data_IF_202106103669
#
_entry.id   IF_202106103669
#
_cell.length_a   1.000
_cell.length_b   1.000
_cell.length_c   1.000
_cell.angle_alpha   90.00
_cell.angle_beta   90.00
_cell.angle_gamma   90.00
#
_symmetry.space_group_name_H-M   'P 1'
#
loop_
_entity.id
_entity.type
_entity.pdbx_description
1 polymer ?
#
# COMPACT_ATOMS: atom_id res chain seq x y z
N UNK A 1 -22.77 6.28 1.04
CA UNK A 1 -22.08 5.51 -0.25
C UNK A 1 -21.84 6.54 -1.64
N UNK A 2 -21.77 7.47 -1.23
CA UNK A 2 -21.63 8.65 -2.80
C UNK A 2 -20.54 8.89 -3.14
N UNK A 3 -19.80 8.90 -2.38
CA UNK A 3 -17.81 9.25 -2.70
C UNK A 3 -17.34 8.08 -3.30
N UNK A 4 -17.29 6.78 -3.83
CA UNK A 4 -17.29 6.01 -4.29
C UNK A 4 -17.32 6.12 -6.22
N UNK A 5 -18.62 6.71 -6.16
CA UNK A 5 -19.11 6.97 -7.96
C UNK A 5 -18.66 8.03 -8.83
N UNK A 6 -18.03 9.03 -7.87
CA UNK A 6 -17.48 9.72 -8.44
C UNK A 6 -15.57 9.73 -8.93
N UNK A 7 -14.83 8.87 -7.90
CA UNK A 7 -13.70 8.39 -8.13
C UNK A 7 -14.09 7.27 -9.53
N UNK A 8 -14.43 6.73 -9.93
CA UNK A 8 -14.81 6.03 -10.92
C UNK A 8 -14.65 6.80 -12.56
N UNK A 9 -15.00 8.24 -11.99
CA UNK A 9 -14.84 8.91 -13.86
C UNK A 9 -13.34 8.95 -14.30
N UNK A 10 -13.03 7.71 -14.72
CA UNK A 10 -11.69 7.14 -15.31
C UNK A 10 -10.52 8.06 -15.19
N UNK A 11 -9.58 7.70 -14.03
CA UNK A 11 -8.10 7.08 -14.57
C UNK A 11 -7.82 6.70 -16.23
N UNK A 12 -7.76 6.93 -17.28
CA UNK A 12 -7.84 7.08 -18.33
C UNK A 12 -6.43 7.03 -18.44
N UNK A 13 -5.81 5.62 -19.49
CA UNK A 13 -4.28 5.29 -19.13
C UNK A 13 -3.38 6.50 -20.27
N UNK A 14 -4.39 7.26 -20.94
CA UNK A 14 -3.84 8.24 -22.16
C UNK A 14 -3.98 9.58 -21.22
N UNK A 15 -4.52 9.68 -20.05
CA UNK A 15 -4.34 11.02 -19.76
C UNK A 15 -3.38 11.02 -18.30
N UNK A 16 -3.25 9.95 -17.84
CA UNK A 16 -2.44 9.43 -17.82
C UNK A 16 -0.83 9.70 -18.16
N UNK A 17 -0.72 9.37 -19.39
CA UNK A 17 0.65 9.65 -19.76
C UNK A 17 0.76 10.99 -20.66
N UNK A 18 -0.45 11.55 -20.64
CA UNK A 18 -0.53 13.17 -21.76
C UNK A 18 0.13 13.70 -19.94
N UNK A 19 0.09 13.39 -18.67
CA UNK A 19 0.01 14.26 -18.00
C UNK A 19 1.67 13.85 -17.72
N UNK A 20 1.90 12.91 -17.39
CA UNK A 20 3.62 12.31 -17.38
C UNK A 20 4.70 13.24 -18.48
N UNK A 21 4.20 13.43 -19.74
CA UNK A 21 4.84 13.76 -21.12
C UNK A 21 4.69 15.29 -20.72
N UNK A 22 3.79 16.07 -20.39
CA UNK A 22 3.73 17.31 -19.70
C UNK A 22 4.53 17.37 -19.12
N UNK A 23 4.25 17.16 -17.91
CA UNK A 23 5.27 16.94 -17.09
C UNK A 23 6.94 17.02 -17.71
N UNK A 24 6.99 16.15 -18.09
CA UNK A 24 8.58 15.47 -18.58
C UNK A 24 8.81 16.76 -19.68
N UNK A 25 8.41 17.14 -20.69
CA UNK A 25 8.71 18.51 -21.28
C UNK A 25 8.76 19.61 -20.69
N UNK A 26 7.98 20.02 -20.00
CA UNK A 26 7.49 21.60 -19.71
C UNK A 26 7.98 21.55 -17.60
N UNK A 27 8.47 20.33 -17.24
CA UNK A 27 8.77 20.19 -16.21
C UNK A 27 7.37 20.86 -15.25
N UNK A 28 5.97 20.81 -15.26
CA UNK A 28 4.93 21.02 -14.86
C UNK A 28 4.72 19.80 -13.82
N UNK A 29 4.94 20.66 -12.21
CA UNK A 29 4.94 19.64 -11.16
C UNK A 29 3.45 19.32 -10.94
N UNK A 30 2.79 20.46 -11.11
CA UNK A 30 1.08 20.18 -10.49
C UNK A 30 0.29 18.74 -11.72
N UNK A 31 0.86 18.56 -12.93
CA UNK A 31 0.66 17.38 -13.86
C UNK A 31 1.22 16.36 -13.12
N UNK A 32 2.44 16.13 -13.01
CA UNK A 32 3.47 15.37 -12.30
C UNK A 32 2.47 14.75 -10.98
N UNK A 33 2.00 15.50 -9.57
CA UNK A 33 1.25 15.23 -9.00
C UNK A 33 0.13 14.42 -8.71
N UNK A 34 -0.25 14.90 -9.86
CA UNK A 34 -1.98 14.69 -10.73
C UNK A 34 -1.64 13.11 -11.36
N UNK A 35 -0.69 13.38 -12.30
CA UNK A 35 -0.46 11.66 -12.80
C UNK A 35 0.30 10.42 -11.43
N UNK A 36 1.07 10.93 -10.45
CA UNK A 36 1.13 10.02 -9.08
C UNK A 36 0.44 9.65 -8.60
N UNK A 37 -0.83 10.56 -7.83
CA UNK A 37 -1.65 10.28 -7.48
C UNK A 37 -2.71 9.29 -8.37
N UNK A 38 -3.17 9.24 -9.44
CA UNK A 38 -3.79 8.80 -10.44
C UNK A 38 -2.74 6.71 -10.25
N UNK A 39 -1.59 6.82 -10.19
CA UNK A 39 -0.83 5.87 -10.51
C UNK A 39 -0.68 5.05 -9.06
N UNK A 40 -1.12 5.79 -8.28
CA UNK A 40 -0.69 5.27 -6.89
C UNK A 40 -2.09 4.98 -6.69
N UNK A 41 -3.32 5.35 -6.76
CA UNK A 41 -4.78 4.58 -6.67
C UNK A 41 -4.30 3.14 -7.45
N UNK A 42 -4.24 3.26 -8.49
CA UNK A 42 -4.30 1.83 -9.51
C UNK A 42 -2.89 0.80 -9.02
N UNK A 43 -2.02 1.40 -8.12
CA UNK A 43 -1.35 -0.10 -7.73
C UNK A 43 -2.03 -0.23 -6.38
N UNK A 44 -2.16 0.40 -5.28
CA UNK A 44 -3.17 0.29 -4.25
C UNK A 44 -4.31 -0.47 -3.84
N UNK A 45 -4.90 -0.50 -5.83
CA UNK A 45 -6.46 -0.98 -5.90
C UNK A 45 -6.03 -2.23 -6.28
N UNK A 46 -6.50 -3.62 -5.87
CA UNK A 46 -6.76 -4.92 -6.98
C UNK A 46 -7.26 -4.94 -7.85
N UNK A 47 -8.67 -4.17 -7.74
CA UNK A 47 -9.37 -4.09 -8.67
C UNK A 47 -9.45 -3.15 -10.34
N UNK A 48 -8.03 -2.50 -10.24
CA UNK A 48 -7.55 -1.76 -11.28
C UNK A 48 -6.21 -2.17 -11.60
N UNK A 49 -5.55 -3.24 -10.92
CA UNK A 49 -4.23 -3.81 -11.13
C UNK A 49 -3.75 -4.33 -12.35
N UNK A 50 -4.95 -4.63 -13.68
CA UNK A 50 -4.53 -4.85 -15.20
C UNK A 50 -4.37 -3.97 -15.95
N UNK A 51 -5.15 -2.80 -15.47
CA UNK A 51 -4.93 -1.36 -16.17
C UNK A 51 -2.98 -0.57 -15.38
N UNK A 52 -2.91 -1.01 -14.07
CA UNK A 52 -2.15 -0.40 -13.74
C UNK A 52 -0.64 -1.35 -14.41
N UNK A 53 -1.05 -2.59 -15.09
CA UNK A 53 0.63 -3.32 -15.25
C UNK A 53 0.60 -2.99 -16.68
N UNK A 54 -0.55 -2.91 -17.19
CA UNK A 54 -0.81 -2.22 -18.72
C UNK A 54 -0.32 -0.58 -18.91
N UNK A 55 -0.41 -0.12 -18.52
CA UNK A 55 0.13 1.45 -17.80
C UNK A 55 1.67 1.20 -17.86
N UNK A 56 2.16 0.18 -16.91
CA UNK A 56 3.81 0.13 -16.64
C UNK A 56 4.36 -0.58 -17.94
N UNK A 57 4.20 -1.12 -18.93
CA UNK A 57 4.45 -1.37 -20.27
C UNK A 57 5.25 -0.09 -20.91
N UNK A 58 4.79 1.14 -20.71
CA UNK A 58 5.36 3.06 -20.92
C UNK A 58 6.36 2.36 -20.19
N UNK A 59 7.49 3.46 -20.78
CA UNK A 59 8.98 3.72 -20.24
C UNK A 59 8.55 4.79 -19.20
N UNK A 60 8.05 5.71 -19.77
CA UNK A 60 7.99 6.84 -18.31
C UNK A 60 6.74 6.68 -17.20
N UNK A 61 6.13 5.70 -17.83
CA UNK A 61 5.14 5.37 -15.81
C UNK A 61 6.47 4.48 -15.28
N UNK A 62 6.95 3.49 -15.62
CA UNK A 62 7.81 2.56 -15.26
C UNK A 62 8.77 3.58 -14.97
N UNK A 63 9.71 4.34 -15.26
CA UNK A 63 10.72 5.44 -14.61
C UNK A 63 9.72 5.86 -13.13
N UNK A 64 8.35 6.09 -13.42
CA UNK A 64 7.91 7.29 -12.72
C UNK A 64 7.32 6.40 -11.13
N UNK A 65 6.97 4.53 -11.65
CA UNK A 65 6.93 3.97 -10.75
C UNK A 65 7.93 3.43 -10.03
N UNK A 66 9.53 3.39 -10.58
CA UNK A 66 10.35 2.96 -9.69
C UNK A 66 10.96 4.30 -8.27
N UNK A 67 10.80 5.65 -9.32
CA UNK A 67 11.53 6.50 -8.65
C UNK A 67 10.59 7.00 -7.81
N UNK A 68 9.33 7.21 -8.09
CA UNK A 68 8.44 8.01 -7.19
C UNK A 68 7.63 6.90 -6.20
N UNK A 69 7.10 5.77 -6.40
CA UNK A 69 6.12 5.19 -6.07
C UNK A 69 7.15 3.66 -5.29
N UNK A 70 8.41 3.02 -5.94
CA UNK A 70 9.15 2.09 -5.30
C UNK A 70 9.92 2.69 -4.50
N UNK A 71 10.87 3.98 -4.81
CA UNK A 71 12.02 4.15 -4.11
C UNK A 71 11.71 5.37 -3.66
N UNK A 72 11.03 6.45 -3.61
CA UNK A 72 10.41 7.83 -2.80
C UNK A 72 10.30 7.06 -1.83
N UNK A 73 9.48 6.23 -1.52
CA UNK A 73 8.67 5.67 -0.03
C UNK A 73 9.88 5.39 0.76
N UNK A 74 10.66 4.53 -0.04
CA UNK A 74 11.60 4.01 1.03
C UNK A 74 13.12 5.33 1.38
N UNK A 75 13.07 6.06 0.54
CA UNK A 75 14.06 7.10 0.99
C UNK A 75 13.41 7.92 1.50
N UNK A 76 12.10 7.94 1.56
CA UNK A 76 11.31 8.93 2.54
C UNK A 76 11.67 8.43 3.92
N UNK A 77 11.28 6.89 4.03
CA UNK A 77 11.80 6.02 5.52
C UNK A 77 12.94 6.11 5.74
N UNK A 78 13.94 6.27 5.39
CA UNK A 78 15.25 6.30 4.97
C UNK A 78 15.91 7.83 5.83
N UNK A 79 15.60 8.74 4.85
CA UNK A 79 15.73 10.10 5.21
C UNK A 79 14.76 10.55 6.31
N UNK A 80 13.87 9.57 6.91
CA UNK A 80 12.93 10.04 8.05
C UNK A 80 12.04 11.43 7.67
N UNK A 81 11.98 11.52 5.96
CA UNK A 81 11.10 12.06 6.24
C UNK A 81 9.75 11.57 5.43
N UNK A 82 9.44 10.96 7.04
CA UNK A 82 7.72 10.24 7.16
C UNK A 82 6.33 11.28 6.58
N UNK A 83 6.01 11.55 6.12
CA UNK A 83 5.15 11.85 6.09
C UNK A 83 4.20 11.28 7.22
N UNK A 84 3.28 12.31 8.15
CA UNK A 84 2.78 11.60 9.53
C UNK A 84 1.68 10.80 8.98
N UNK A 85 2.08 9.40 9.49
CA UNK A 85 1.28 8.10 9.28
C UNK A 85 0.20 8.49 10.23
N UNK A 86 -1.41 8.83 9.09
CA UNK A 86 -2.31 8.74 9.53
C UNK A 86 -2.53 7.00 9.99
N UNK A 87 -2.31 6.97 11.64
CA UNK A 87 -2.16 5.60 12.24
C UNK A 87 -3.53 5.75 11.94
N UNK A 88 -4.17 4.33 10.90
CA UNK A 88 -4.89 3.85 11.59
C UNK A 88 -5.66 3.45 12.44
N UNK A 89 -6.24 4.45 13.42
CA UNK A 89 -6.84 3.87 15.25
C UNK A 89 -6.75 2.60 15.40
N UNK A 90 -5.35 1.50 16.24
CA UNK A 90 -5.29 0.99 16.42
C UNK A 90 -6.96 0.20 17.14
N UNK A 91 -7.56 -0.58 17.28
CA UNK A 91 -8.64 -0.82 18.25
C UNK A 91 -8.17 -0.62 19.68
N UNK A 92 -8.68 0.41 20.40
CA UNK A 92 -8.39 0.69 21.79
C UNK A 92 -8.36 -0.84 22.52
N UNK A 93 -7.19 -1.39 23.51
CA UNK A 93 -7.90 -2.48 23.77
C UNK A 93 -9.00 -1.95 24.88
N UNK A 94 -9.85 -2.89 24.72
CA UNK A 94 -11.20 -3.39 25.88
C UNK A 94 -10.34 -3.27 26.94
N UNK A 95 -10.98 -2.55 27.92
CA UNK A 95 -11.00 -2.86 29.13
C UNK A 95 -11.30 -3.90 29.54
N UNK A 96 -10.43 -4.64 30.63
CA UNK A 96 -10.36 -6.27 31.20
C UNK A 96 -11.89 -5.55 31.85
N UNK A 97 -12.61 -6.60 31.45
CA UNK A 97 -13.85 -6.77 32.37
C UNK A 97 -13.54 -7.92 33.70
N UNK A 98 -14.41 -8.08 34.72
CA UNK A 98 -14.03 -8.67 35.89
C UNK A 98 -14.19 -10.18 35.54
N UNK A 99 -12.64 -10.64 36.66
CA UNK A 99 -12.80 -11.93 36.77
C UNK A 99 -14.34 -12.50 36.79
N UNK A 100 -14.63 -14.02 36.08
CA UNK A 100 -15.34 -14.66 36.23
C UNK A 100 -14.70 -16.09 36.53
N UNK A 101 -15.41 -17.06 37.33
CA UNK A 101 -14.62 -17.97 38.02
C UNK A 101 -14.16 -18.90 36.96
N UNK A 102 -13.33 -19.73 36.52
CA UNK A 102 -13.05 -21.10 35.80
C UNK A 102 -13.04 -21.83 36.41
N UNK A 103 -13.84 -23.13 36.20
CA UNK A 103 -13.89 -24.42 36.82
C UNK A 103 -12.33 -25.46 36.36
N UNK A 104 -11.90 -25.38 37.11
CA UNK A 104 -10.81 -26.58 37.72
C UNK A 104 -10.75 -27.75 36.29
N UNK A 105 -10.02 -28.41 35.82
CA UNK A 105 -9.70 -29.45 35.51
C UNK A 105 -8.21 -29.87 34.88
N UNK A 106 -7.70 -30.94 35.23
CA UNK A 106 -6.50 -31.14 35.81
C UNK A 106 -5.89 -31.88 34.57
N UNK A 107 -4.52 -31.24 34.37
CA UNK A 107 -3.62 -32.24 33.75
C UNK A 107 -3.40 -32.77 32.28
N UNK A 108 -2.13 -33.28 31.77
CA UNK A 108 -1.90 -33.81 30.86
C UNK A 108 -2.06 -33.81 29.23
N UNK A 109 -0.80 -33.27 28.60
CA UNK A 109 0.07 -33.62 27.65
C UNK A 109 1.08 -33.19 26.90
N UNK A 110 2.33 -33.01 27.10
CA UNK A 110 3.39 -32.29 26.35
C UNK A 110 3.03 -32.81 25.12
N UNK A 111 2.67 -32.25 23.99
CA UNK A 111 3.32 -32.60 22.41
C UNK A 111 4.94 -32.28 22.54
N UNK A 112 5.91 -33.01 22.21
CA UNK A 112 7.23 -32.58 21.79
C UNK A 112 6.88 -32.22 20.76
N UNK A 113 7.95 -30.95 20.07
CA UNK A 113 7.82 -30.31 18.86
C UNK A 113 8.97 -31.22 18.08
N UNK A 114 8.91 -32.08 17.06
CA UNK A 114 10.04 -32.76 16.16
C UNK A 114 10.80 -31.87 16.51
N UNK A 115 12.28 -31.81 16.54
CA UNK A 115 13.13 -30.49 15.63
C UNK A 115 13.70 -31.09 14.10
N UNK A 116 13.88 -29.94 13.05
CA UNK A 116 13.69 -29.98 11.98
C UNK A 116 14.64 -30.60 11.51
N UNK A 117 16.35 -30.48 12.47
CA UNK A 117 17.59 -31.07 11.79
C UNK A 117 18.15 -32.39 12.23
N UNK A 118 18.61 -33.02 10.92
CA UNK A 118 19.20 -34.14 11.71
C UNK A 118 20.56 -33.79 11.86
N UNK A 119 21.51 -33.69 13.02
CA UNK A 119 22.82 -34.11 13.24
C UNK A 119 23.33 -34.64 12.17
N UNK A 120 24.62 -34.11 11.51
CA UNK A 120 25.55 -34.84 10.68
C UNK A 120 26.86 -34.06 11.18
#
# INVERSE_FOLDING_TARGET
MKDAARRDRRASRERVLEQLRLAARKGDRAALALALDEMRTLALSPRYWTKYLTLLQHPLARLVDLLAIKQGDRIAQQKGWTKPSRRRKKPRPAKPAAPRPRPSRRATTASKQPSLFPDI
#
